data_IF_525708627869
#
_entry.id   IF_525708627869
#
_cell.length_a   1.000
_cell.length_b   1.000
_cell.length_c   1.000
_cell.angle_alpha   90.00
_cell.angle_beta   90.00
_cell.angle_gamma   90.00
#
_symmetry.space_group_name_H-M   'P 1'
#
loop_
_entity.id
_entity.type
_entity.pdbx_description
1 polymer ?
#
# COMPACT_ATOMS: atom_id res chain seq x y z
N UNK A 1 -11.97 7.06 -1.67
CA UNK A 1 -11.93 6.55 -0.20
C UNK A 1 -12.62 4.89 -0.51
N UNK A 2 -11.32 4.07 -0.35
CA UNK A 2 -10.87 2.91 -0.40
C UNK A 2 -9.43 2.51 0.28
N UNK A 3 -10.20 1.65 0.97
CA UNK A 3 -8.96 1.16 2.09
C UNK A 3 -8.55 -0.41 0.55
N UNK A 4 -7.25 -0.35 1.19
CA UNK A 4 -5.95 -1.16 0.51
C UNK A 4 -4.91 -2.10 1.14
N UNK A 5 -5.10 -3.10 1.86
CA UNK A 5 -4.40 -3.77 2.65
C UNK A 5 -3.14 -4.13 1.61
N UNK A 6 -1.94 -3.94 2.42
CA UNK A 6 -0.37 -4.24 1.56
C UNK A 6 0.20 -5.77 2.24
N UNK A 7 0.44 -6.92 1.90
CA UNK A 7 0.85 -7.62 2.50
C UNK A 7 2.49 -7.52 2.60
N UNK A 8 3.07 -7.54 3.72
CA UNK A 8 4.61 -7.15 4.10
C UNK A 8 5.33 -8.33 3.94
N UNK A 9 6.70 -7.92 3.00
CA UNK A 9 7.77 -9.12 3.16
C UNK A 9 8.39 -9.25 4.84
N UNK A 10 10.12 -9.55 4.60
CA UNK A 10 10.35 -10.17 5.98
C UNK A 10 10.84 -9.20 6.46
N UNK A 11 11.22 -8.30 5.85
CA UNK A 11 11.51 -6.68 6.18
C UNK A 11 10.58 -5.65 6.34
N UNK A 12 9.70 -6.07 6.83
CA UNK A 12 8.41 -5.39 7.50
C UNK A 12 8.43 -4.19 7.77
N UNK A 13 9.37 -2.88 8.03
CA UNK A 13 9.73 -1.74 8.64
C UNK A 13 10.38 -1.08 7.14
N UNK A 14 10.99 -2.11 6.50
CA UNK A 14 11.89 -1.13 4.94
C UNK A 14 10.51 -1.08 4.05
N UNK A 15 9.72 -2.85 3.92
CA UNK A 15 8.73 -2.25 2.87
C UNK A 15 7.47 -1.17 3.17
N UNK A 16 7.03 -1.35 4.83
CA UNK A 16 6.42 0.37 4.79
C UNK A 16 7.13 1.54 4.49
N UNK A 17 8.14 1.66 4.73
CA UNK A 17 9.04 2.92 4.51
C UNK A 17 8.55 3.20 2.99
N UNK A 18 9.04 1.91 1.91
CA UNK A 18 9.37 1.80 0.43
C UNK A 18 8.14 2.01 0.50
N UNK A 19 6.63 1.72 0.33
CA UNK A 19 5.43 2.05 0.11
C UNK A 19 4.83 3.26 0.55
N UNK A 20 5.29 3.92 1.56
CA UNK A 20 5.13 5.35 2.21
C UNK A 20 5.87 6.49 1.16
N UNK A 21 7.13 6.04 0.78
CA UNK A 21 7.92 6.48 -0.14
C UNK A 21 7.47 6.66 -1.51
N UNK A 22 6.93 5.77 -2.07
CA UNK A 22 6.40 5.08 -3.07
C UNK A 22 4.97 6.14 -3.25
N UNK A 23 3.91 6.08 -2.55
CA UNK A 23 2.80 6.61 -2.81
C UNK A 23 2.77 8.21 -2.01
N UNK A 24 4.09 8.89 -1.43
CA UNK A 24 4.32 9.99 -1.05
C UNK A 24 5.09 10.68 -2.84
N UNK A 25 6.16 9.87 -3.40
CA UNK A 25 6.88 10.28 -4.67
C UNK A 25 5.59 10.28 -5.75
N UNK A 26 4.80 9.67 -5.59
CA UNK A 26 3.72 9.87 -6.48
C UNK A 26 2.66 10.65 -6.30
N UNK A 27 2.71 11.28 -5.45
CA UNK A 27 1.67 12.44 -5.12
C UNK A 27 0.17 12.12 -4.83
N UNK A 28 0.11 10.52 -4.48
CA UNK A 28 -1.32 10.04 -3.42
C UNK A 28 -1.10 10.64 -2.14
N UNK A 29 -2.52 10.80 -2.30
CA UNK A 29 -3.21 11.13 -0.80
C UNK A 29 -4.00 9.57 0.18
N UNK A 30 -2.80 9.21 0.80
CA UNK A 30 -3.22 8.27 1.70
C UNK A 30 -3.05 8.03 3.31
N UNK A 31 -3.77 8.10 3.64
CA UNK A 31 -3.40 7.43 5.09
C UNK A 31 -2.89 5.97 5.92
N UNK A 32 -2.11 6.24 6.68
CA UNK A 32 -2.09 4.51 7.45
C UNK A 32 -3.03 4.64 8.28
N UNK A 33 -4.19 3.67 8.16
CA UNK A 33 -5.39 3.11 9.20
C UNK A 33 -5.31 2.30 10.13
N UNK A 34 -4.07 1.08 9.88
CA UNK A 34 -3.87 0.13 10.76
C UNK A 34 -2.42 -0.50 10.25
N UNK A 35 -1.43 -1.04 10.72
CA UNK A 35 -0.28 -1.99 10.36
C UNK A 35 0.26 -3.47 11.19
N UNK A 36 0.83 -4.02 11.20
CA UNK A 36 1.28 -5.21 11.71
C UNK A 36 3.06 -5.47 11.20
N UNK A 37 3.29 -6.26 11.73
CA UNK A 37 4.34 -7.05 11.05
C UNK A 37 4.38 -8.20 9.68
N UNK A 38 2.92 -8.02 9.80
CA UNK A 38 2.62 -8.66 8.33
C UNK A 38 2.41 -8.01 6.65
N UNK A 39 1.43 -6.79 7.82
CA UNK A 39 0.14 -6.13 6.53
C UNK A 39 0.01 -4.43 7.60
N UNK A 40 0.09 -3.64 6.11
CA UNK A 40 -0.63 -2.28 6.40
C UNK A 40 -1.43 -2.01 5.49
N UNK A 41 -2.51 -1.28 6.08
CA UNK A 41 -3.79 -0.68 5.84
C UNK A 41 -3.93 0.83 5.35
N UNK A 42 -3.64 0.89 4.11
CA UNK A 42 -3.68 2.67 3.49
C UNK A 42 -5.28 2.96 3.02
N UNK A 43 -5.70 4.06 3.74
CA UNK A 43 -6.71 4.35 2.90
C UNK A 43 -6.44 6.40 2.04
N UNK A 44 -6.72 5.36 0.85
CA UNK A 44 -6.52 6.60 -0.20
C UNK A 44 -8.01 7.22 -0.51
N UNK A 45 -7.89 8.75 -0.65
CA UNK A 45 -8.48 9.47 -0.77
C UNK A 45 -9.42 9.39 -2.38
N UNK A 46 -8.46 9.66 -3.14
CA UNK A 46 -8.53 9.46 -4.36
C UNK A 46 -9.30 7.92 -4.87
N UNK A 47 -10.14 7.82 -5.72
CA UNK A 47 -10.53 6.50 -6.78
C UNK A 47 -8.98 6.07 -7.64
N UNK A 48 -8.20 4.91 -6.65
CA UNK A 48 -7.42 4.29 -7.77
C UNK A 48 -7.82 3.52 -8.63
N UNK A 49 -7.17 3.76 -9.77
CA UNK A 49 -8.21 2.59 -11.17
C UNK A 49 -6.95 1.17 -10.54
N UNK A 50 -7.60 -0.17 -11.45
CA UNK A 50 -6.87 -1.33 -11.05
C UNK A 50 -5.37 -1.33 -11.29
N UNK A 51 -5.18 -0.44 -13.10
CA UNK A 51 -4.16 -0.65 -13.06
C UNK A 51 -2.83 0.17 -12.37
N UNK A 52 -3.43 1.66 -11.49
CA UNK A 52 -2.81 2.00 -10.70
C UNK A 52 -1.96 1.34 -9.27
N UNK A 53 -3.00 0.33 -9.15
CA UNK A 53 -2.57 -0.72 -7.74
C UNK A 53 -1.89 -1.76 -8.60
N UNK A 54 -1.87 -2.17 -10.19
CA UNK A 54 -0.72 -3.87 -10.26
C UNK A 54 0.43 -2.74 -10.40
N UNK A 55 0.48 -1.85 -10.79
CA UNK A 55 1.45 -0.82 -11.18
C UNK A 55 2.62 -0.48 -9.43
N UNK A 56 1.58 -0.18 -8.67
CA UNK A 56 1.69 0.13 -7.41
C UNK A 56 2.69 -1.56 -6.76
N UNK A 57 1.99 -2.41 -6.85
CA UNK A 57 2.01 -3.99 -6.56
C UNK A 57 3.59 -4.11 -7.48
N UNK A 58 3.53 -4.23 -8.63
CA UNK A 58 5.03 -4.59 -9.45
C UNK A 58 6.42 -3.97 -8.67
N UNK A 59 6.03 -2.28 -8.15
CA UNK A 59 7.09 -1.89 -8.32
C UNK A 59 7.78 -1.59 -7.18
N UNK A 60 6.78 -1.94 -5.64
CA UNK A 60 7.34 -2.37 -4.35
C UNK A 60 8.16 -3.75 -4.23
N UNK A 61 9.30 -3.58 -3.56
CA UNK A 61 10.22 -5.00 -3.64
C UNK A 61 9.72 -5.46 -2.28
N UNK A 62 9.45 -4.80 -0.92
CA UNK A 62 9.23 -5.17 -0.17
C UNK A 62 7.34 -6.02 -0.08
N UNK A 63 6.74 -5.88 -1.05
CA UNK A 63 4.89 -5.97 -0.66
C UNK A 63 4.86 -7.32 -2.13
N UNK A 64 4.40 -8.09 -1.42
CA UNK A 64 4.35 -9.21 -1.87
C UNK A 64 2.52 -9.45 -2.62
N UNK A 65 1.48 -8.75 -2.10
CA UNK A 65 0.29 -8.85 -2.35
C UNK A 65 -0.76 -7.25 -2.00
N UNK A 66 -1.44 -6.87 -2.72
CA UNK A 66 -2.18 -6.27 -2.37
C UNK A 66 -3.96 -6.47 -2.76
N UNK A 67 -4.70 -6.08 -1.16
CA UNK A 67 -5.75 -5.89 -1.90
C UNK A 67 -7.15 -5.40 -1.49
N UNK A 68 -8.16 -4.94 -2.08
CA UNK A 68 -9.18 -3.68 -1.40
C UNK A 68 -9.57 -4.61 -0.15
N UNK A 69 -9.49 -3.32 1.06
CA UNK A 69 -10.45 -4.05 1.84
C UNK A 69 -12.07 -3.87 1.68
N UNK A 70 -13.42 -4.83 1.81
CA UNK A 70 -14.75 -4.98 2.14
C UNK A 70 -15.22 -4.89 3.18
N UNK A 71 -15.82 -4.21 3.45
CA UNK A 71 -16.73 -3.80 4.88
C UNK A 71 -17.85 -4.12 4.28
#
# INVERSE_FOLDING_TARGET
>A
MAEYVFILGSNWLLSIAELLAYVRNRGYEAIVTDHSRHAVILDFKEKMKLEDIIDMQGSLGGCYKVGRVIQ
#
